data_IF_955100904187
#
_entry.id   IF_955100904187
#
_cell.length_a   1.000
_cell.length_b   1.000
_cell.length_c   1.000
_cell.angle_alpha   90.00
_cell.angle_beta   90.00
_cell.angle_gamma   90.00
#
_symmetry.space_group_name_H-M   'P 1'
#
loop_
_entity.id
_entity.type
_entity.pdbx_description
1 polymer ?
#
# COMPACT_ATOMS: atom_id res chain seq x y z
N UNK A 1 17.21 9.11 13.42
CA UNK A 1 16.39 7.93 12.76
C UNK A 1 15.30 7.44 13.36
N UNK A 2 14.83 7.39 14.53
CA UNK A 2 14.09 7.03 14.93
C UNK A 2 13.22 8.03 15.03
N UNK A 3 12.90 9.01 15.23
CA UNK A 3 11.69 9.67 14.99
C UNK A 3 11.41 10.02 13.91
N UNK A 4 12.38 10.37 12.53
CA UNK A 4 11.58 9.82 11.06
C UNK A 4 11.13 8.71 10.98
N UNK A 5 11.76 7.35 11.42
CA UNK A 5 10.86 6.31 11.40
C UNK A 5 9.30 6.64 11.66
N UNK A 6 9.47 7.34 12.87
CA UNK A 6 8.38 7.07 13.49
C UNK A 6 7.54 7.92 12.74
N UNK A 7 7.61 9.34 12.83
CA UNK A 7 7.31 9.72 11.75
C UNK A 7 6.19 9.38 10.59
N UNK A 8 7.07 8.86 9.96
CA UNK A 8 6.63 7.89 8.52
C UNK A 8 5.33 6.98 8.77
N UNK A 9 5.55 5.92 10.29
CA UNK A 9 4.44 5.42 10.87
C UNK A 9 3.79 5.83 11.38
N UNK A 10 3.25 7.47 11.68
CA UNK A 10 2.59 8.12 11.80
C UNK A 10 1.96 8.96 10.85
N UNK A 11 2.39 9.25 9.95
CA UNK A 11 2.17 9.37 8.46
C UNK A 11 1.33 7.75 7.75
N UNK A 12 1.70 6.68 7.81
CA UNK A 12 0.94 5.71 7.32
C UNK A 12 -0.29 5.34 7.96
N UNK A 13 -0.60 5.79 9.57
CA UNK A 13 -1.93 5.65 9.84
C UNK A 13 -2.40 6.83 9.79
N UNK A 14 -2.62 7.95 9.01
CA UNK A 14 -2.44 9.51 8.77
C UNK A 14 -3.15 10.08 10.46
N UNK A 15 -2.25 9.56 11.72
CA UNK A 15 -2.63 10.43 12.84
C UNK A 15 -1.08 11.21 13.04
N UNK A 16 -1.26 12.32 14.33
CA UNK A 16 -0.35 13.21 14.32
C UNK A 16 0.31 12.28 15.44
N UNK A 17 2.12 12.49 15.37
CA UNK A 17 2.61 11.97 16.43
C UNK A 17 2.50 11.90 17.80
N UNK A 18 1.94 13.76 18.46
CA UNK A 18 1.17 13.67 19.70
C UNK A 18 -0.12 12.38 19.60
N UNK A 19 -0.92 12.45 18.56
CA UNK A 19 -2.06 11.78 19.20
C UNK A 19 -1.93 9.97 18.99
N UNK A 20 -1.13 9.46 18.36
CA UNK A 20 -0.12 8.22 18.67
C UNK A 20 0.16 8.27 19.78
N UNK A 21 1.22 9.29 20.59
CA UNK A 21 1.82 9.35 21.90
C UNK A 21 0.37 8.89 23.04
N UNK A 22 -0.75 9.90 22.77
CA UNK A 22 -1.54 9.79 23.82
C UNK A 22 -2.05 8.46 23.89
N UNK A 23 -2.41 7.78 22.58
CA UNK A 23 -3.31 6.64 22.34
C UNK A 23 -2.56 5.60 22.90
N UNK A 24 -1.39 5.45 23.05
CA UNK A 24 -0.19 4.19 23.75
C UNK A 24 0.19 4.60 25.19
N UNK A 25 -0.72 5.80 25.59
CA UNK A 25 -0.80 6.26 26.88
C UNK A 25 0.17 7.57 27.49
N UNK A 26 0.81 7.58 26.61
CA UNK A 26 1.60 9.17 26.89
C UNK A 26 0.98 10.30 26.92
N UNK A 27 1.07 10.68 28.27
CA UNK A 27 0.43 11.98 28.46
C UNK A 27 0.99 13.48 28.21
N UNK A 28 2.36 13.08 28.19
CA UNK A 28 2.89 14.71 28.35
C UNK A 28 3.77 14.33 26.80
N UNK A 29 3.26 15.80 26.38
CA UNK A 29 3.92 16.49 24.88
C UNK A 29 5.53 16.81 25.12
N UNK A 30 6.05 17.04 26.22
CA UNK A 30 7.41 17.28 25.91
C UNK A 30 8.45 16.07 25.71
N UNK A 31 6.98 14.61 26.53
CA UNK A 31 8.16 13.15 26.22
C UNK A 31 7.97 13.27 24.03
N UNK A 32 7.67 13.54 23.75
CA UNK A 32 7.21 13.67 22.78
C UNK A 32 8.46 14.80 21.84
N UNK A 33 8.11 15.54 22.06
CA UNK A 33 9.19 16.78 22.28
C UNK A 33 10.85 16.42 22.00
N UNK A 34 10.82 15.50 23.54
CA UNK A 34 11.93 15.27 23.71
C UNK A 34 12.61 14.05 22.28
N UNK A 35 11.70 13.52 21.54
CA UNK A 35 11.91 12.73 20.82
C UNK A 35 12.51 13.28 19.45
N UNK A 36 11.85 14.31 19.45
CA UNK A 36 11.64 15.00 18.09
C UNK A 36 13.76 15.99 18.19
N UNK A 37 14.13 15.74 19.61
CA UNK A 37 15.11 16.19 19.58
C UNK A 37 16.46 15.30 19.59
N UNK A 38 15.95 14.34 19.22
CA UNK A 38 16.85 12.66 19.28
C UNK A 38 16.89 12.10 20.25
N UNK A 39 15.68 12.34 21.49
CA UNK A 39 15.79 11.42 22.69
C UNK A 39 14.72 9.78 22.37
N UNK A 40 16.32 8.89 22.71
CA UNK A 40 15.39 7.74 21.85
C UNK A 40 14.50 7.02 22.90
N UNK A 41 12.99 6.97 22.37
CA UNK A 41 11.56 6.19 24.07
C UNK A 41 12.62 4.88 25.07
N UNK A 42 11.88 4.95 25.88
CA UNK A 42 12.17 3.87 26.97
C UNK A 42 11.89 2.76 26.19
N UNK A 43 12.39 1.33 26.69
CA UNK A 43 12.00 0.36 26.13
C UNK A 43 10.55 0.05 26.10
N UNK A 44 9.96 0.24 26.93
CA UNK A 44 8.80 -0.23 27.86
C UNK A 44 7.60 0.94 26.78
N UNK A 45 8.24 1.58 26.31
CA UNK A 45 7.41 2.80 25.37
C UNK A 45 7.51 2.00 23.93
N UNK A 46 9.02 2.08 23.63
CA UNK A 46 9.10 1.22 22.17
C UNK A 46 8.74 -0.32 21.92
N UNK A 47 7.87 -0.69 23.16
CA UNK A 47 7.76 -2.03 22.93
C UNK A 47 5.92 -1.71 22.78
N UNK A 48 5.22 -0.58 23.38
CA UNK A 48 3.60 -0.54 22.95
C UNK A 48 3.89 0.09 21.28
N UNK A 49 5.04 1.20 21.14
CA UNK A 49 4.91 1.52 19.45
C UNK A 49 5.20 0.48 18.94
N UNK A 50 5.65 -0.70 19.10
CA UNK A 50 6.29 -1.27 18.15
C UNK A 50 5.03 -2.51 18.00
N UNK A 51 3.76 -2.68 19.24
CA UNK A 51 2.72 -3.33 19.34
C UNK A 51 1.39 -2.56 18.44
N UNK A 52 1.29 -0.80 18.71
CA UNK A 52 0.56 -0.52 17.98
C UNK A 52 0.84 -0.17 16.46
N UNK A 53 1.92 -0.07 15.70
CA UNK A 53 2.30 -0.32 14.32
C UNK A 53 2.51 -1.37 14.12
N UNK A 54 2.88 -2.61 14.53
CA UNK A 54 3.23 -3.80 13.87
C UNK A 54 4.54 -4.35 13.63
N UNK A 55 5.19 -3.61 14.19
CA UNK A 55 6.21 -3.37 13.58
C UNK A 55 7.49 -3.43 14.56
N UNK A 56 9.25 -4.67 14.15
CA UNK A 56 10.01 -4.69 15.52
C UNK A 56 11.38 -3.59 15.95
N UNK A 57 11.28 -3.18 17.31
CA UNK A 57 12.03 -2.51 17.57
C UNK A 57 13.13 -2.14 16.63
N UNK A 58 13.95 -3.25 16.54
CA UNK A 58 15.01 -3.16 15.44
C UNK A 58 14.13 -2.38 14.07
N UNK A 59 13.49 -2.44 13.25
CA UNK A 59 12.64 -1.93 12.40
C UNK A 59 12.50 -0.20 12.79
N UNK A 60 12.35 -0.60 14.20
CA UNK A 60 11.66 1.08 14.44
C UNK A 60 12.99 2.05 14.58
N UNK A 61 13.94 1.39 15.38
CA UNK A 61 15.05 2.15 15.32
C UNK A 61 16.38 2.37 14.45
N UNK A 62 15.95 1.59 12.97
CA UNK A 62 16.96 1.16 12.17
C UNK A 62 17.53 2.59 11.45
N UNK A 63 18.49 2.52 11.17
CA UNK A 63 19.23 3.96 10.44
C UNK A 63 19.10 3.70 9.44
N UNK A 64 18.07 2.77 8.19
CA UNK A 64 17.37 2.90 7.07
C UNK A 64 16.27 3.05 7.14
N UNK A 65 15.65 4.08 6.62
CA UNK A 65 14.07 4.25 6.79
C UNK A 65 13.29 2.89 6.55
N UNK A 66 12.08 3.24 7.38
CA UNK A 66 11.29 1.74 6.75
C UNK A 66 10.30 2.35 5.96
N UNK A 67 9.91 3.30 5.32
CA UNK A 67 9.69 3.87 4.14
C UNK A 67 10.54 5.06 3.43
N UNK A 68 10.83 4.49 2.09
CA UNK A 68 11.29 5.60 0.93
C UNK A 68 10.43 6.47 1.30
N UNK A 69 10.94 7.72 1.83
CA UNK A 69 10.09 9.05 1.22
C UNK A 69 9.89 9.31 0.07
N UNK A 70 8.48 9.21 -0.65
CA UNK A 70 8.19 9.35 -1.98
C UNK A 70 9.05 10.91 -2.30
N UNK A 71 10.25 10.09 -3.85
CA UNK A 71 10.84 11.50 -4.29
C UNK A 71 10.40 12.32 -4.75
N UNK A 72 10.68 13.94 -3.66
CA UNK A 72 9.69 15.15 -4.12
C UNK A 72 8.64 15.39 -5.61
N UNK A 73 9.42 15.03 -6.62
CA UNK A 73 9.36 14.41 -8.27
C UNK A 73 8.43 13.64 -8.51
N UNK A 74 8.25 12.66 -7.42
CA UNK A 74 6.88 11.83 -8.08
C UNK A 74 5.88 12.12 -6.30
N UNK A 75 5.83 13.17 -5.89
CA UNK A 75 4.97 13.97 -4.83
C UNK A 75 3.70 14.72 -6.34
N UNK A 76 2.53 14.28 -5.36
CA UNK A 76 1.73 15.12 -5.97
C UNK A 76 1.46 15.81 -5.04
N UNK A 77 2.02 16.52 -3.96
CA UNK A 77 1.16 17.46 -2.98
C UNK A 77 1.61 18.42 -3.78
N UNK A 78 0.91 19.73 -3.66
CA UNK A 78 1.06 20.86 -4.08
C UNK A 78 0.36 21.23 -5.59
N UNK A 79 0.29 20.23 -6.31
CA UNK A 79 -0.24 19.99 -7.68
C UNK A 79 -1.79 20.22 -7.67
N UNK A 80 -1.99 21.58 -9.04
CA UNK A 80 -3.39 21.33 -9.05
C UNK A 80 -3.73 20.03 -9.67
N UNK A 81 -5.23 20.06 -9.40
CA UNK A 81 -6.17 18.92 -10.30
C UNK A 81 -6.11 18.17 -11.52
N UNK A 82 -5.78 19.17 -12.55
CA UNK A 82 -5.27 19.03 -14.06
C UNK A 82 -3.64 18.34 -14.17
N UNK A 83 -2.96 18.93 -13.27
CA UNK A 83 -1.60 18.51 -13.05
C UNK A 83 -1.59 16.94 -12.75
N UNK A 84 -2.04 16.54 -11.84
CA UNK A 84 -1.97 15.54 -11.03
C UNK A 84 -2.63 14.40 -12.09
N UNK A 85 -3.82 14.59 -13.05
CA UNK A 85 -4.30 14.25 -13.44
C UNK A 85 -3.94 13.77 -14.80
N UNK A 86 -2.69 14.81 -15.56
CA UNK A 86 -1.64 14.54 -16.25
C UNK A 86 -0.54 13.58 -15.94
N UNK A 87 -0.24 13.77 -14.57
CA UNK A 87 0.98 13.17 -13.53
C UNK A 87 0.14 11.27 -13.95
N UNK A 88 -0.85 11.39 -13.33
CA UNK A 88 -1.52 9.82 -13.30
C UNK A 88 -1.68 8.96 -14.80
N UNK A 89 -2.13 9.46 -15.58
CA UNK A 89 -2.04 9.77 -17.23
C UNK A 89 -0.29 9.10 -17.58
N UNK A 90 0.46 10.01 -17.03
CA UNK A 90 1.75 9.74 -18.01
C UNK A 90 2.30 8.37 -16.62
N UNK A 91 1.74 7.88 -15.78
CA UNK A 91 2.15 6.30 -15.08
C UNK A 91 1.52 5.67 -15.97
N UNK A 92 -0.03 5.44 -16.09
CA UNK A 92 -0.56 4.74 -16.81
C UNK A 92 0.10 4.16 -18.21
N UNK A 93 0.56 5.14 -18.78
CA UNK A 93 1.26 4.80 -20.02
C UNK A 93 2.70 4.28 -20.03
N UNK A 94 3.37 4.65 -19.14
CA UNK A 94 4.63 3.92 -18.71
C UNK A 94 4.59 2.43 -18.28
N UNK A 95 3.12 2.36 -17.58
CA UNK A 95 3.15 0.88 -16.97
C UNK A 95 2.62 -0.17 -18.16
N UNK A 96 1.97 0.53 -19.26
CA UNK A 96 1.06 0.19 -20.03
C UNK A 96 2.18 -0.88 -21.65
N UNK A 97 3.69 0.34 -21.13
CA UNK A 97 4.94 0.31 -21.81
C UNK A 97 5.51 -1.44 -21.55
N UNK A 98 5.55 -1.44 -20.33
CA UNK A 98 5.80 -2.60 -19.71
C UNK A 98 5.43 -4.11 -19.68
N UNK A 99 4.36 -4.13 -19.45
CA UNK A 99 3.32 -5.53 -19.49
C UNK A 99 4.10 -6.24 -21.24
N UNK A 100 4.38 -7.61 -20.24
CA UNK A 100 4.81 -8.22 -22.08
C UNK A 100 3.83 -8.73 -22.64
N UNK A 101 4.20 -8.36 -24.10
CA UNK A 101 3.30 -7.73 -25.11
C UNK A 101 2.14 -9.14 -25.31
N UNK A 102 1.97 -10.57 -24.92
CA UNK A 102 0.85 -11.54 -24.30
C UNK A 102 -0.04 -11.69 -23.73
N UNK A 103 0.33 -10.34 -22.44
CA UNK A 103 -0.92 -10.00 -21.85
C UNK A 103 -1.98 -9.04 -22.31
N UNK A 104 -3.09 -9.19 -22.66
CA UNK A 104 -3.79 -8.30 -23.00
C UNK A 104 -4.52 -7.23 -22.21
N UNK A 105 -5.18 -6.26 -21.93
CA UNK A 105 -5.45 -5.03 -21.39
C UNK A 105 -5.81 -6.29 -19.79
N UNK A 106 -7.01 -6.88 -19.63
CA UNK A 106 -7.23 -7.71 -18.87
C UNK A 106 -6.77 -8.88 -18.05
N UNK A 107 -5.15 -8.84 -18.82
CA UNK A 107 -4.41 -10.38 -17.93
C UNK A 107 -4.67 -11.48 -17.96
N UNK A 108 -5.28 -11.53 -19.11
CA UNK A 108 -5.77 -12.99 -19.89
C UNK A 108 -4.79 -13.16 -21.69
N UNK A 109 -4.58 -14.15 -21.44
CA UNK A 109 -4.08 -14.29 -22.72
C UNK A 109 -4.85 -14.07 -23.92
N UNK A 110 -4.08 -13.93 -25.23
CA UNK A 110 -4.98 -14.29 -26.55
C UNK A 110 -5.55 -15.58 -26.86
N UNK A 111 -4.98 -16.95 -26.37
CA UNK A 111 -5.50 -18.14 -26.06
C UNK A 111 -6.85 -18.10 -25.19
N UNK A 112 -6.40 -17.75 -23.85
CA UNK A 112 -7.59 -17.75 -23.11
C UNK A 112 -8.85 -16.83 -23.72
N UNK A 113 -8.49 -15.82 -24.43
CA UNK A 113 -9.99 -14.97 -25.08
C UNK A 113 -10.73 -15.85 -25.39
N UNK A 114 -9.54 -16.70 -26.83
CA UNK A 114 -9.87 -17.23 -28.03
C UNK A 114 -11.00 -18.42 -27.47
N UNK A 115 -10.74 -19.24 -26.11
CA UNK A 115 -11.62 -20.34 -25.59
C UNK A 115 -12.86 -19.03 -24.66
N UNK A 116 -12.80 -18.63 -24.41
CA UNK A 116 -13.37 -18.14 -23.52
C UNK A 116 -14.79 -18.00 -24.93
N UNK A 117 -14.22 -17.03 -26.19
CA UNK A 117 -15.16 -16.65 -27.16
C UNK A 117 -15.80 -17.95 -27.71
N UNK A 118 -14.66 -19.07 -28.00
CA UNK A 118 -15.14 -20.19 -28.74
C UNK A 118 -16.38 -20.68 -27.85
N UNK A 119 -16.26 -20.63 -25.84
CA UNK A 119 -17.12 -21.41 -25.16
C UNK A 119 -18.08 -20.69 -24.79
N UNK A 120 -18.33 -19.39 -25.62
CA UNK A 120 -19.83 -18.39 -25.36
C UNK A 120 -20.63 -18.92 -26.26
N UNK A 121 -19.36 -19.01 -27.67
CA UNK A 121 -20.42 -19.12 -28.93
C UNK A 121 -20.61 -20.49 -29.06
N UNK A 122 -19.80 -21.39 -28.99
CA UNK A 122 -20.43 -22.82 -29.34
C UNK A 122 -20.05 -23.61 -28.71
N UNK A 123 -19.64 -23.76 -26.85
CA UNK A 123 -19.95 -24.55 -25.91
C UNK A 123 -21.37 -25.27 -26.21
N UNK A 124 -21.52 -26.18 -25.69
CA UNK A 124 -22.70 -26.55 -25.30
C UNK A 124 -23.39 -26.41 -24.30
N UNK A 125 -24.66 -26.27 -23.88
CA UNK A 125 -25.65 -26.18 -22.78
C UNK A 125 -25.16 -26.51 -21.91
N UNK A 126 -24.88 -28.06 -22.34
CA UNK A 126 -24.63 -29.07 -21.21
C UNK A 126 -23.06 -28.41 -20.43
N UNK A 127 -21.83 -28.46 -21.28
CA UNK A 127 -20.74 -27.43 -20.83
C UNK A 127 -21.28 -26.34 -20.08
N UNK A 128 -21.85 -25.43 -20.47
CA UNK A 128 -22.58 -24.22 -20.12
C UNK A 128 -22.99 -24.27 -18.63
N UNK A 129 -23.95 -25.32 -18.46
CA UNK A 129 -24.36 -26.08 -16.97
C UNK A 129 -23.61 -26.78 -15.79
N UNK A 130 -22.28 -27.53 -16.89
CA UNK A 130 -21.76 -27.97 -15.67
C UNK A 130 -20.85 -26.69 -15.40
N UNK A 131 -20.19 -25.86 -15.87
CA UNK A 131 -19.33 -24.33 -15.10
C UNK A 131 -20.18 -23.59 -14.23
N UNK A 132 -21.47 -23.85 -14.54
CA UNK A 132 -22.44 -22.73 -13.69
C UNK A 132 -22.35 -23.65 -12.43
N UNK A 133 -22.62 -24.96 -12.65
CA UNK A 133 -22.86 -26.06 -11.20
C UNK A 133 -21.10 -25.97 -10.73
N UNK A 134 -20.23 -25.61 -11.29
CA UNK A 134 -18.94 -25.47 -10.72
C UNK A 134 -18.62 -23.76 -9.54
N UNK A 135 -18.84 -22.92 -10.46
CA UNK A 135 -19.26 -21.71 -10.15
C UNK A 135 -20.28 -21.16 -8.98
N UNK A 136 -21.28 -21.50 -8.73
CA UNK A 136 -22.10 -22.04 -8.12
C UNK A 136 -22.08 -22.22 -6.86
N UNK A 137 -21.41 -23.23 -6.52
CA UNK A 137 -20.35 -23.70 -5.75
C UNK A 137 -21.79 -24.73 -5.12
N UNK A 138 -22.49 -25.54 -5.63
CA UNK A 138 -23.37 -26.27 -5.25
C UNK A 138 -22.37 -27.74 -5.09
N UNK A 139 -22.01 -28.14 -3.73
CA UNK A 139 -21.72 -29.49 -3.14
C UNK A 139 -23.42 -30.26 -2.93
#
# INVERSE_FOLDING_TARGET
MFWENYLLLCGSVGKAPNTVASEIGIKSSGTVTGWSNGAIPRKSVLFKLCQYFGVTEEQLLSDELLMKPVPPEQSTRGMTSEERAAHYRGLRAEEQKEKPADQVADGLTEEEIEYLKWYREKASERDKALIRMIVKGDK
#
